data_IF_685228823242
#
_entry.id   IF_685228823242
#
_cell.length_a   1.000
_cell.length_b   1.000
_cell.length_c   1.000
_cell.angle_alpha   90.00
_cell.angle_beta   90.00
_cell.angle_gamma   90.00
#
_symmetry.space_group_name_H-M   'P 1'
#
loop_
_entity.id
_entity.type
_entity.pdbx_description
1 polymer ?
#
# COMPACT_ATOMS: atom_id res chain seq x y z
N UNK A 1 -15.48 -10.05 -40.17
CA UNK A 1 -14.40 -9.56 -40.62
C UNK A 1 -13.81 -7.99 -40.47
N UNK A 2 -13.21 -7.53 -39.65
CA UNK A 2 -13.07 -6.44 -39.40
C UNK A 2 -11.60 -6.19 -39.39
N UNK A 3 -11.22 -5.66 -40.73
CA UNK A 3 -10.12 -4.86 -41.14
C UNK A 3 -9.49 -3.49 -40.08
N UNK A 4 -9.12 -4.28 -38.70
CA UNK A 4 -8.49 -3.10 -38.09
C UNK A 4 -6.88 -3.18 -38.49
N UNK A 5 -6.39 -2.18 -39.19
CA UNK A 5 -4.97 -2.07 -39.72
C UNK A 5 -4.13 -1.69 -38.44
N UNK A 6 -2.84 -2.00 -38.61
CA UNK A 6 -2.29 -1.77 -36.88
C UNK A 6 -1.72 -0.04 -37.42
N UNK A 7 -1.68 0.45 -37.00
CA UNK A 7 -1.55 2.31 -37.42
C UNK A 7 -0.22 2.47 -37.10
N UNK A 8 0.80 1.51 -36.03
CA UNK A 8 1.98 2.38 -35.15
C UNK A 8 2.87 3.19 -35.91
N UNK A 9 2.16 4.37 -34.83
CA UNK A 9 3.00 5.54 -35.92
C UNK A 9 4.21 6.29 -35.17
N UNK A 10 5.42 4.87 -34.61
CA UNK A 10 6.18 4.96 -33.88
C UNK A 10 5.61 5.26 -32.07
N UNK A 11 4.45 4.57 -32.00
CA UNK A 11 3.67 4.46 -30.64
C UNK A 11 3.90 3.57 -29.87
N UNK A 12 4.97 3.15 -29.07
CA UNK A 12 5.00 2.18 -28.37
C UNK A 12 6.11 2.29 -27.18
N UNK A 13 6.87 1.03 -26.63
CA UNK A 13 7.23 0.94 -25.28
C UNK A 13 8.70 -0.18 -26.25
N UNK A 14 10.09 0.69 -25.14
CA UNK A 14 11.33 0.54 -25.86
C UNK A 14 12.25 0.27 -25.31
N UNK A 15 13.10 -1.02 -25.16
CA UNK A 15 14.56 -1.40 -24.69
C UNK A 15 15.42 -1.22 -25.19
N UNK A 16 16.42 -0.40 -25.64
CA UNK A 16 17.55 -0.16 -26.96
C UNK A 16 18.30 -0.87 -26.55
N UNK A 17 18.45 -1.49 -25.22
CA UNK A 17 20.07 -2.50 -24.63
C UNK A 17 19.30 -4.29 -25.00
N UNK A 18 18.24 -4.32 -25.12
CA UNK A 18 17.69 -5.73 -25.08
C UNK A 18 16.31 -5.96 -25.50
N UNK A 19 16.54 -5.76 -26.72
CA UNK A 19 14.73 -5.97 -27.89
C UNK A 19 14.20 -6.96 -27.21
N UNK A 20 14.53 -7.96 -26.63
CA UNK A 20 13.63 -9.46 -26.38
C UNK A 20 12.64 -9.18 -24.67
N UNK A 21 13.10 -7.77 -24.44
CA UNK A 21 12.50 -7.43 -23.12
C UNK A 21 11.55 -6.12 -23.63
N UNK A 22 10.32 -6.60 -23.20
CA UNK A 22 8.98 -5.43 -23.66
C UNK A 22 8.13 -5.34 -22.54
N UNK A 23 6.46 -5.49 -23.21
CA UNK A 23 5.63 -5.16 -22.28
C UNK A 23 4.80 -6.73 -21.31
N UNK A 24 4.81 -6.97 -20.45
CA UNK A 24 4.51 -8.45 -19.60
C UNK A 24 2.99 -8.05 -19.20
N UNK A 25 2.87 -6.95 -18.76
CA UNK A 25 1.81 -6.70 -17.93
C UNK A 25 1.20 -5.48 -18.86
N UNK A 26 -0.79 -5.36 -18.59
CA UNK A 26 -1.06 -4.02 -18.99
C UNK A 26 -2.65 -4.07 -18.48
N UNK A 27 -2.73 -2.89 -17.43
CA UNK A 27 -4.16 -2.45 -17.09
C UNK A 27 -4.99 -1.29 -17.53
N UNK A 28 -5.97 -1.33 -17.26
CA UNK A 28 -6.57 0.12 -17.40
C UNK A 28 -6.90 0.35 -15.63
N UNK A 29 -6.52 1.75 -15.66
CA UNK A 29 -7.14 2.54 -14.05
C UNK A 29 -7.22 3.46 -14.52
N UNK A 30 -8.74 4.06 -14.10
CA UNK A 30 -9.47 5.01 -14.75
C UNK A 30 -9.80 5.28 -16.40
N UNK A 31 -9.37 6.14 -17.08
CA UNK A 31 -9.44 6.27 -18.62
C UNK A 31 -8.46 5.87 -18.81
N UNK A 32 -6.76 5.49 -18.22
CA UNK A 32 -5.40 5.66 -18.19
C UNK A 32 -5.21 4.15 -18.53
N UNK A 33 -4.05 3.82 -19.81
CA UNK A 33 -3.84 2.65 -19.65
C UNK A 33 -2.12 2.40 -18.97
N UNK A 34 -2.21 1.30 -18.11
CA UNK A 34 -0.67 1.27 -17.69
C UNK A 34 -0.43 0.39 -18.40
N UNK A 35 0.90 -0.12 -18.52
CA UNK A 35 1.93 -0.90 -19.14
C UNK A 35 2.87 -1.27 -18.52
N UNK A 36 3.13 -2.24 -18.05
CA UNK A 36 5.19 -2.55 -17.06
C UNK A 36 5.42 -4.20 -17.99
N UNK A 37 6.69 -3.82 -17.94
CA UNK A 37 7.04 -4.88 -18.57
C UNK A 37 9.06 -4.77 -17.92
N UNK A 38 9.67 -5.22 -18.81
CA UNK A 38 10.82 -4.59 -18.83
C UNK A 38 11.61 -3.86 -19.91
N UNK A 39 11.52 -2.38 -19.40
CA UNK A 39 12.04 -1.14 -20.56
C UNK A 39 12.09 -0.25 -19.86
N UNK A 40 12.54 1.12 -20.64
CA UNK A 40 13.39 1.87 -20.01
C UNK A 40 12.66 3.17 -20.64
N UNK A 41 12.18 3.38 -21.64
CA UNK A 41 11.08 4.38 -22.54
C UNK A 41 9.71 3.75 -23.37
N UNK A 42 9.08 4.53 -22.75
CA UNK A 42 7.82 4.92 -23.97
C UNK A 42 7.70 5.93 -24.82
N UNK A 43 7.62 5.86 -26.23
CA UNK A 43 8.09 7.37 -26.98
C UNK A 43 6.40 7.02 -27.55
N UNK A 44 6.02 8.07 -28.47
CA UNK A 44 5.17 8.64 -29.55
C UNK A 44 6.35 8.64 -31.29
N UNK A 45 5.44 9.55 -32.43
CA UNK A 45 6.30 9.91 -33.03
C UNK A 45 6.85 11.01 -32.38
N UNK A 46 6.59 11.94 -31.67
CA UNK A 46 6.65 13.10 -31.14
C UNK A 46 7.56 13.42 -30.13
N UNK A 47 7.74 12.88 -29.05
CA UNK A 47 7.67 12.44 -27.72
C UNK A 47 8.47 11.23 -26.93
N UNK A 48 9.41 11.64 -26.70
CA UNK A 48 10.10 10.41 -25.49
C UNK A 48 10.38 10.49 -24.33
N UNK A 49 9.72 9.06 -23.23
CA UNK A 49 9.86 9.53 -21.69
C UNK A 49 10.51 8.30 -21.36
N UNK A 50 11.63 9.06 -20.67
CA UNK A 50 11.91 7.41 -19.59
C UNK A 50 11.15 7.16 -18.81
N UNK A 51 11.30 5.90 -19.20
CA UNK A 51 9.71 5.47 -18.01
C UNK A 51 10.49 4.05 -17.85
N UNK A 52 10.94 3.85 -16.04
CA UNK A 52 11.54 2.41 -15.66
C UNK A 52 10.45 1.13 -15.46
N UNK A 53 10.29 0.43 -16.77
CA UNK A 53 9.38 -0.67 -16.26
C UNK A 53 7.89 -0.50 -15.72
N UNK A 54 7.22 0.43 -15.86
CA UNK A 54 6.26 0.85 -15.77
C UNK A 54 6.06 2.71 -16.46
N UNK A 55 4.83 2.29 -17.26
CA UNK A 55 4.43 3.60 -18.06
C UNK A 55 3.14 4.09 -18.24
N UNK A 56 2.60 5.21 -17.89
CA UNK A 56 0.92 5.53 -18.31
C UNK A 56 0.98 6.14 -19.53
N UNK A 57 -0.16 6.03 -20.64
CA UNK A 57 -0.77 6.30 -21.39
C UNK A 57 -2.66 6.64 -21.10
N UNK A 58 -2.33 7.78 -21.23
CA UNK A 58 -3.62 8.77 -21.41
C UNK A 58 -4.80 8.86 -22.89
N UNK A 59 -4.47 8.62 -23.79
CA UNK A 59 -5.03 8.38 -25.55
C UNK A 59 -4.57 9.55 -26.22
N UNK A 60 -3.42 10.15 -25.78
CA UNK A 60 -2.32 11.07 -25.96
C UNK A 60 -1.00 11.06 -26.02
N UNK A 61 -0.35 11.25 -24.65
CA UNK A 61 0.63 11.20 -24.65
C UNK A 61 1.17 10.04 -23.46
N UNK A 62 2.46 9.45 -23.70
CA UNK A 62 2.93 8.81 -22.57
C UNK A 62 3.59 9.53 -21.37
N UNK A 63 3.89 9.03 -19.61
CA UNK A 63 4.07 9.49 -18.88
C UNK A 63 5.03 8.59 -17.85
N UNK A 64 5.62 9.30 -17.13
CA UNK A 64 6.35 8.07 -16.66
C UNK A 64 5.59 8.31 -14.92
N UNK A 65 5.74 7.20 -13.98
CA UNK A 65 5.01 7.44 -12.83
C UNK A 65 6.68 7.55 -11.86
N UNK A 66 6.20 8.90 -11.08
CA UNK A 66 6.72 8.82 -9.62
C UNK A 66 7.58 10.04 -9.46
N UNK A 67 7.82 10.33 -10.86
CA UNK A 67 8.72 11.34 -11.33
C UNK A 67 8.28 13.24 -10.71
N UNK A 68 6.63 13.10 -10.15
CA UNK A 68 6.21 14.20 -10.00
C UNK A 68 6.40 15.31 -11.17
N UNK A 69 6.85 16.77 -11.01
CA UNK A 69 6.84 17.47 -11.66
C UNK A 69 8.29 17.54 -12.73
N UNK A 70 9.04 16.35 -11.86
CA UNK A 70 10.44 16.33 -12.30
C UNK A 70 10.62 15.98 -13.88
N UNK A 71 11.35 16.26 -14.64
CA UNK A 71 11.95 15.60 -15.87
C UNK A 71 12.30 14.03 -15.14
N UNK A 72 11.15 12.94 -16.00
CA UNK A 72 12.11 11.65 -15.41
C UNK A 72 13.31 11.17 -16.30
N UNK A 73 13.81 10.40 -15.15
CA UNK A 73 15.70 10.12 -15.66
C UNK A 73 15.12 8.43 -15.07
N UNK A 74 16.35 8.23 -15.40
CA UNK A 74 16.22 6.51 -14.46
C UNK A 74 16.50 5.94 -13.56
N UNK A 75 17.14 7.01 -12.72
CA UNK A 75 16.71 7.07 -11.06
C UNK A 75 15.16 7.83 -10.19
N UNK A 76 14.55 8.06 -10.59
CA UNK A 76 13.46 9.37 -10.23
C UNK A 76 12.03 8.71 -10.97
N UNK A 77 11.65 7.65 -11.17
CA UNK A 77 10.20 7.34 -11.83
C UNK A 77 10.45 5.72 -11.43
N UNK A 78 9.30 5.51 -11.80
CA UNK A 78 9.03 3.71 -12.00
C UNK A 78 9.33 2.75 -10.70
N UNK A 79 10.34 1.45 -11.42
CA UNK A 79 10.47 0.58 -10.21
C UNK A 79 12.37 0.11 -10.81
N UNK A 80 12.70 -0.73 -9.80
CA UNK A 80 14.19 -0.58 -10.10
C UNK A 80 14.24 -1.95 -11.09
N UNK A 81 13.34 -2.67 -11.56
CA UNK A 81 13.62 -3.75 -12.23
C UNK A 81 12.17 -4.29 -12.57
N UNK A 82 12.11 -5.37 -13.19
CA UNK A 82 10.70 -6.12 -14.17
C UNK A 82 9.48 -5.75 -13.38
N UNK A 83 8.80 -5.35 -14.13
CA UNK A 83 6.80 -5.58 -13.78
C UNK A 83 6.30 -6.53 -14.44
N UNK A 84 5.99 -7.84 -13.97
CA UNK A 84 4.98 -8.88 -14.66
C UNK A 84 3.78 -8.86 -14.44
N UNK A 85 3.13 -8.09 -12.98
CA UNK A 85 1.99 -8.10 -13.36
C UNK A 85 1.36 -6.51 -12.56
N UNK A 86 0.27 -6.37 -13.15
CA UNK A 86 -0.67 -5.39 -12.95
C UNK A 86 -2.56 -5.22 -12.32
N UNK A 87 -2.22 -5.15 -11.10
CA UNK A 87 -3.87 -4.72 -11.17
C UNK A 87 -4.37 -3.44 -10.46
N UNK A 88 -5.72 -2.87 -11.24
CA UNK A 88 -6.09 -1.63 -10.60
C UNK A 88 -7.48 -2.22 -9.81
N UNK A 89 -7.97 -1.80 -8.42
CA UNK A 89 -8.28 -1.76 -7.81
C UNK A 89 -8.36 -0.80 -6.51
N UNK A 90 -10.02 -0.68 -5.70
CA UNK A 90 -9.75 -0.04 -4.46
C UNK A 90 -9.12 1.49 -4.75
N UNK A 91 -9.01 2.31 -5.85
CA UNK A 91 -8.91 3.03 -6.09
C UNK A 91 -7.24 3.25 -6.48
N UNK A 92 -6.37 2.42 -5.89
CA UNK A 92 -4.99 1.85 -6.44
C UNK A 92 -4.95 1.63 -7.65
N UNK A 93 -3.14 1.53 -7.95
CA UNK A 93 -2.75 0.33 -8.96
C UNK A 93 -1.56 -0.50 -8.35
N UNK A 94 -2.01 -1.50 -8.14
CA UNK A 94 -1.17 -2.78 -8.06
C UNK A 94 0.32 -3.12 -9.06
N UNK A 95 1.32 -3.31 -8.69
CA UNK A 95 2.52 -3.81 -9.39
C UNK A 95 3.00 -4.85 -8.37
N UNK A 96 3.67 -5.87 -9.34
CA UNK A 96 4.25 -7.28 -9.23
C UNK A 96 5.34 -7.40 -10.04
N UNK A 97 6.31 -7.93 -9.19
CA UNK A 97 7.67 -7.98 -10.47
C UNK A 97 8.67 -8.68 -9.45
N UNK A 98 9.77 -8.40 -10.35
CA UNK A 98 11.34 -8.54 -9.81
C UNK A 98 11.67 -7.71 -9.84
N UNK A 99 11.15 -6.90 -8.45
CA UNK A 99 12.11 -5.34 -8.43
C UNK A 99 12.50 -5.16 -6.42
N UNK A 100 13.01 -4.70 -6.19
CA UNK A 100 13.59 -4.24 -5.07
C UNK A 100 12.77 -2.93 -4.41
N UNK A 101 12.60 -1.90 -5.02
CA UNK A 101 12.47 -0.62 -5.11
C UNK A 101 11.54 0.45 -5.75
N UNK A 102 10.66 1.19 -5.39
CA UNK A 102 9.99 2.29 -6.51
C UNK A 102 10.78 3.47 -6.17
N UNK A 103 10.77 4.33 -7.29
CA UNK A 103 11.08 5.39 -7.06
C UNK A 103 10.00 6.97 -7.30
N UNK A 104 10.81 7.40 -6.35
CA UNK A 104 9.63 8.81 -6.53
C UNK A 104 10.43 9.75 -6.71
N UNK A 105 9.90 11.55 -6.99
CA UNK A 105 10.89 12.07 -7.58
C UNK A 105 11.64 12.38 -6.17
N UNK A 106 11.32 12.32 -4.92
CA UNK A 106 11.79 12.49 -3.14
C UNK A 106 12.92 11.25 -3.15
N UNK A 107 13.18 10.77 -4.23
CA UNK A 107 13.96 9.00 -3.58
C UNK A 107 13.27 7.86 -3.83
N UNK A 108 14.28 7.04 -4.14
CA UNK A 108 13.65 5.41 -4.19
C UNK A 108 13.39 5.14 -2.69
N UNK A 109 12.27 4.20 -2.69
CA UNK A 109 11.37 3.58 -1.19
C UNK A 109 11.77 1.34 -1.79
N UNK A 110 12.00 1.11 -0.34
CA UNK A 110 12.49 -0.21 -0.29
C UNK A 110 10.80 -0.63 -0.65
N UNK A 111 10.75 -1.51 -1.63
CA UNK A 111 9.29 -2.08 -2.35
C UNK A 111 9.73 -3.29 -2.79
N UNK A 112 9.66 -4.88 -1.85
CA UNK A 112 10.23 -6.29 -2.40
C UNK A 112 9.15 -6.66 -3.16
N UNK A 113 9.16 -6.81 -4.53
CA UNK A 113 8.81 -7.59 -5.69
C UNK A 113 7.14 -7.01 -5.58
N UNK A 114 6.41 -6.29 -4.82
CA UNK A 114 4.94 -5.99 -4.72
C UNK A 114 4.93 -4.14 -4.02
N UNK A 115 4.04 -3.72 -5.16
CA UNK A 115 3.51 -2.15 -4.67
C UNK A 115 2.52 -1.91 -4.75
N UNK A 116 2.22 -0.36 -4.45
CA UNK A 116 1.34 0.34 -4.90
C UNK A 116 1.22 2.03 -5.39
N UNK A 117 0.48 2.36 -6.02
CA UNK A 117 0.41 3.33 -7.30
C UNK A 117 -0.97 3.95 -6.41
N UNK A 118 -0.58 5.22 -5.78
CA UNK A 118 -2.49 5.75 -5.43
C UNK A 118 -1.94 7.46 -6.54
N UNK A 119 -1.39 7.12 -7.51
CA UNK A 119 -1.84 8.32 -8.68
C UNK A 119 -0.70 9.52 -8.20
N UNK A 120 -0.97 9.59 -7.22
CA UNK A 120 1.07 10.70 -7.47
C UNK A 120 2.15 10.00 -6.56
N UNK A 121 1.84 9.06 -5.87
CA UNK A 121 3.29 8.45 -5.13
C UNK A 121 3.44 6.71 -5.00
N UNK A 122 4.57 6.63 -4.86
CA UNK A 122 4.49 5.28 -5.01
C UNK A 122 5.12 4.65 -3.49
N UNK A 123 4.17 3.32 -2.91
CA UNK A 123 4.67 3.44 -1.82
C UNK A 123 4.71 1.47 -2.01
N UNK A 124 5.24 1.30 -0.67
CA UNK A 124 5.22 -0.42 -0.35
C UNK A 124 4.08 -0.64 -0.04
N UNK A 125 3.84 -2.35 -0.55
CA UNK A 125 2.32 -2.79 -0.16
C UNK A 125 3.30 -4.16 1.03
N UNK A 126 2.58 -3.35 2.50
CA UNK A 126 3.25 -4.17 3.81
C UNK A 126 4.22 -4.18 3.52
N UNK A 127 4.93 -5.51 3.82
CA UNK A 127 6.48 -5.78 4.01
C UNK A 127 7.09 -6.38 3.01
N UNK A 128 6.13 -6.36 1.68
CA UNK A 128 6.84 -6.95 0.57
C UNK A 128 6.25 -8.34 0.51
N UNK A 129 7.25 -9.41 -0.48
CA UNK A 129 7.20 -10.32 -0.76
C UNK A 129 8.57 -10.86 -1.03
N UNK A 130 8.92 -12.39 -0.88
CA UNK A 130 10.29 -12.67 -0.91
C UNK A 130 10.59 -13.36 -2.39
N UNK A 131 9.73 -13.42 -3.24
CA UNK A 131 10.18 -13.97 -4.45
C UNK A 131 9.11 -13.43 -5.74
N UNK A 132 9.70 -13.65 -7.27
CA UNK A 132 8.55 -12.66 -7.73
C UNK A 132 6.98 -13.29 -7.99
N UNK A 133 6.51 -11.60 -8.24
CA UNK A 133 4.94 -11.82 -7.93
C UNK A 133 4.52 -12.19 -9.84
N UNK A 134 4.13 -12.90 -10.04
CA UNK A 134 3.79 -13.21 -11.58
C UNK A 134 2.26 -12.70 -12.04
N UNK A 135 1.37 -12.95 -10.88
CA UNK A 135 0.02 -12.55 -11.17
C UNK A 135 -0.21 -11.53 -10.24
N UNK A 136 -0.97 -10.23 -10.66
CA UNK A 136 -2.10 -9.68 -9.48
C UNK A 136 -3.48 -9.96 -9.98
N UNK A 137 -4.90 -9.97 -9.13
CA UNK A 137 -5.94 -10.22 -9.22
C UNK A 137 -6.49 -9.22 -8.08
N UNK A 138 -6.80 -7.72 -8.70
CA UNK A 138 -8.35 -6.76 -7.37
C UNK A 138 -9.30 -7.58 -7.95
N UNK A 139 -10.26 -7.59 -6.69
CA UNK A 139 -11.69 -8.04 -6.16
C UNK A 139 -12.22 -7.74 -5.20
N UNK A 140 -12.72 -6.73 -5.65
CA UNK A 140 -13.64 -5.60 -4.55
C UNK A 140 -12.75 -4.52 -3.48
N UNK A 141 -12.38 -5.73 -2.28
CA UNK A 141 -11.58 -5.25 -1.19
C UNK A 141 -10.30 -6.35 -0.95
N UNK A 142 -10.02 -6.75 -2.06
CA UNK A 142 -9.12 -8.09 -1.62
C UNK A 142 -7.87 -7.63 -2.91
N UNK A 143 -6.82 -7.70 -2.96
CA UNK A 143 -5.64 -8.16 -3.85
C UNK A 143 -5.15 -9.52 -3.47
N UNK A 144 -5.71 -10.49 -5.14
CA UNK A 144 -4.74 -11.76 -4.65
C UNK A 144 -4.06 -11.84 -5.74
N UNK A 145 -2.60 -11.84 -4.95
CA UNK A 145 -1.02 -12.07 -5.32
C UNK A 145 -0.35 -13.41 -5.91
N UNK A 146 -0.15 -14.01 -7.02
CA UNK A 146 0.31 -15.32 -7.22
C UNK A 146 2.03 -15.10 -7.66
N UNK A 147 2.57 -16.56 -7.41
CA UNK A 147 4.27 -15.99 -7.87
C UNK A 147 4.89 -17.11 -7.13
N UNK A 148 6.11 -16.66 -7.29
CA UNK A 148 7.29 -17.65 -6.70
C UNK A 148 7.88 -17.44 -5.32
N UNK A 149 6.80 -16.41 -4.46
CA UNK A 149 7.16 -16.36 -3.25
C UNK A 149 6.66 -17.34 -2.22
N UNK A 150 7.36 -17.51 -0.90
CA UNK A 150 6.91 -18.70 -0.35
C UNK A 150 6.52 -17.94 1.47
N UNK A 151 6.72 -16.51 1.34
CA UNK A 151 6.82 -15.59 2.56
C UNK A 151 6.31 -14.44 1.89
N UNK A 152 5.90 -13.78 3.14
CA UNK A 152 5.98 -12.43 3.18
C UNK A 152 7.61 -11.62 3.55
N UNK A 153 7.75 -10.38 3.14
CA UNK A 153 8.84 -9.76 3.07
C UNK A 153 9.56 -9.74 4.30
N UNK A 154 8.80 -10.10 5.44
CA UNK A 154 9.58 -10.07 6.87
C UNK A 154 9.95 -11.63 7.38
N UNK A 155 9.08 -12.27 6.65
CA UNK A 155 9.20 -13.42 7.09
C UNK A 155 8.23 -14.01 8.05
N UNK A 156 7.41 -13.33 8.48
CA UNK A 156 5.88 -13.59 9.52
C UNK A 156 4.67 -14.10 9.08
N UNK A 157 4.87 -14.38 7.78
CA UNK A 157 3.71 -15.31 6.97
C UNK A 157 3.69 -15.97 6.09
N UNK A 158 3.68 -17.44 6.06
CA UNK A 158 4.12 -18.13 4.84
C UNK A 158 2.30 -18.24 3.93
N UNK A 159 2.92 -17.99 2.83
CA UNK A 159 2.34 -17.48 1.47
C UNK A 159 1.77 -18.58 0.46
N UNK A 160 2.84 -19.88 0.65
CA UNK A 160 2.70 -20.91 -0.11
C UNK A 160 2.37 -20.75 -1.78
N UNK A 161 3.29 -19.44 -2.52
CA UNK A 161 2.84 -19.01 -3.75
C UNK A 161 1.98 -18.26 -4.03
N UNK A 162 0.42 -18.43 -3.47
CA UNK A 162 -0.68 -17.17 -3.57
C UNK A 162 -0.57 -16.39 -1.86
N UNK A 163 -0.55 -14.88 -2.29
CA UNK A 163 -1.53 -14.00 -0.80
C UNK A 163 -2.66 -13.18 -1.70
N UNK A 164 -3.36 -13.13 -0.56
CA UNK A 164 -4.55 -12.45 -0.27
C UNK A 164 -4.35 -11.44 0.83
N UNK A 165 -4.32 -9.88 -0.17
CA UNK A 165 -4.15 -8.58 0.55
C UNK A 165 -5.47 -8.04 1.06
N UNK A 166 -5.64 -7.73 2.48
CA UNK A 166 -6.98 -6.54 2.07
C UNK A 166 -6.27 -5.23 2.16
N UNK A 167 -6.66 -4.51 0.89
CA UNK A 167 -6.68 -3.40 0.69
C UNK A 167 -6.84 -2.31 0.96
N UNK A 168 -8.23 -2.24 1.47
CA UNK A 168 -8.75 -1.16 2.22
C UNK A 168 -8.04 -1.04 3.58
N UNK A 169 -7.40 0.20 4.17
CA UNK A 169 -6.87 0.85 5.08
C UNK A 169 -7.76 0.01 5.97
N UNK A 170 -6.69 -0.58 6.64
CA UNK A 170 -7.23 -1.26 8.39
C UNK A 170 -7.79 -0.30 9.18
N UNK A 171 -9.30 -0.32 9.58
CA UNK A 171 -9.88 0.33 10.41
C UNK A 171 -8.64 0.73 11.50
N UNK A 172 -7.65 0.29 11.91
CA UNK A 172 -6.90 0.05 12.87
C UNK A 172 -5.50 0.54 11.60
N UNK A 173 -4.94 2.16 11.55
CA UNK A 173 -3.98 2.89 11.14
C UNK A 173 -3.44 3.02 12.12
N UNK A 174 -1.94 2.67 12.33
CA UNK A 174 -1.03 3.33 13.50
C UNK A 174 -0.69 4.53 12.67
N UNK A 175 -1.59 6.02 13.20
CA UNK A 175 -0.73 6.94 12.61
C UNK A 175 -0.01 6.91 13.50
N UNK A 176 1.53 7.24 13.37
CA UNK A 176 3.12 7.99 14.01
C UNK A 176 1.86 9.42 14.26
N UNK A 177 1.47 9.96 15.23
CA UNK A 177 0.89 10.80 15.98
C UNK A 177 1.84 11.75 16.56
N UNK A 178 1.85 12.70 16.00
CA UNK A 178 3.20 14.04 15.74
C UNK A 178 2.57 14.49 17.18
N UNK A 179 3.48 14.41 18.37
CA UNK A 179 3.19 15.41 19.58
C UNK A 179 1.87 16.37 20.05
N UNK A 180 0.83 14.87 19.76
CA UNK A 180 -0.66 15.47 20.03
C UNK A 180 -0.96 15.07 21.65
N UNK A 181 -1.35 15.62 22.88
CA UNK A 181 -1.66 15.51 23.74
C UNK A 181 -1.84 13.55 24.40
N UNK A 182 -0.66 12.74 25.09
CA UNK A 182 -0.01 11.57 25.19
C UNK A 182 -1.76 10.95 26.09
N UNK A 183 -2.14 9.95 25.44
CA UNK A 183 -3.22 9.44 26.47
C UNK A 183 -2.54 8.36 27.48
N UNK A 184 -3.29 8.89 28.53
CA UNK A 184 -2.40 8.09 29.95
C UNK A 184 -3.41 7.42 30.62
N UNK A 185 -3.06 5.86 31.12
CA UNK A 185 -3.79 4.67 31.49
C UNK A 185 -3.64 4.70 33.04
N UNK A 186 -4.19 4.66 34.04
CA UNK A 186 -3.84 4.26 35.21
C UNK A 186 -5.05 3.30 35.94
N UNK A 187 -5.04 2.22 36.69
CA UNK A 187 -3.70 1.47 36.63
C UNK A 187 -3.82 0.56 34.97
N UNK A 188 -2.46 0.92 34.94
CA UNK A 188 -1.73 -0.57 33.88
C UNK A 188 -0.58 -0.60 34.46
N UNK A 189 -0.57 -2.21 34.40
CA UNK A 189 -1.57 -2.57 34.15
C UNK A 189 -2.71 -2.90 35.16
N UNK A 190 -3.84 -3.59 34.21
CA UNK A 190 -5.25 -3.33 35.01
C UNK A 190 -5.82 -4.21 35.50
N UNK A 191 -6.58 -4.64 36.63
CA UNK A 191 -6.86 -5.53 37.07
C UNK A 191 -8.42 -6.07 36.61
N UNK A 192 -9.05 -4.76 35.76
CA UNK A 192 -10.68 -5.03 35.33
C UNK A 192 -10.79 -3.86 35.40
N UNK A 193 -10.26 -2.60 35.70
CA UNK A 193 -10.84 -1.31 35.69
C UNK A 193 -9.51 -0.59 35.03
N UNK A 194 -9.67 0.76 34.06
CA UNK A 194 -8.41 1.62 33.93
C UNK A 194 -8.92 2.94 33.98
N UNK A 195 -8.60 4.14 34.33
CA UNK A 195 -8.80 5.55 33.94
C UNK A 195 -7.97 5.97 32.75
N UNK A 196 -8.42 6.30 32.36
CA UNK A 196 -8.20 7.18 30.52
C UNK A 196 -8.02 8.59 31.04
N UNK A 197 -6.97 9.22 30.33
CA UNK A 197 -7.20 10.77 30.54
C UNK A 197 -6.06 11.27 29.22
N UNK A 198 -6.32 12.73 29.15
CA UNK A 198 -5.58 13.11 27.94
C UNK A 198 -6.28 13.02 26.47
N UNK A 199 -7.86 12.21 26.60
CA UNK A 199 -8.59 12.00 25.40
C UNK A 199 -9.58 13.16 25.09
N UNK A 200 -9.57 13.70 23.78
CA UNK A 200 -10.33 14.76 23.40
C UNK A 200 -11.68 15.15 24.10
N UNK A 201 -12.31 16.02 24.23
CA UNK A 201 -13.46 16.44 25.15
C UNK A 201 -14.38 16.04 24.01
N UNK A 202 -15.31 14.54 24.95
CA UNK A 202 -16.83 14.34 24.85
C UNK A 202 -16.33 13.06 23.44
N UNK A 203 -14.76 12.75 23.33
CA UNK A 203 -14.54 12.16 22.78
C UNK A 203 -15.22 10.97 22.70
N UNK A 204 -15.25 9.32 21.72
CA UNK A 204 -15.38 8.12 21.62
C UNK A 204 -14.39 7.52 22.37
N UNK A 205 -14.13 6.70 23.24
CA UNK A 205 -12.87 5.90 23.79
C UNK A 205 -13.30 3.96 23.35
N UNK A 206 -12.41 3.84 22.61
CA UNK A 206 -12.56 2.57 21.90
C UNK A 206 -11.42 1.46 22.61
N UNK A 207 -11.81 0.34 22.94
CA UNK A 207 -10.86 -1.02 23.76
C UNK A 207 -10.47 -2.10 22.57
N UNK A 208 -9.50 -2.19 22.00
CA UNK A 208 -9.15 -3.46 20.64
C UNK A 208 -8.78 -4.25 21.95
N UNK A 209 -8.73 -6.16 21.22
CA UNK A 209 -8.06 -7.18 21.30
C UNK A 209 -6.66 -6.89 20.43
N UNK A 210 -6.07 -7.81 20.38
CA UNK A 210 -4.59 -7.94 19.14
C UNK A 210 -5.20 -8.25 18.00
N UNK A 211 -5.91 -9.20 17.73
CA UNK A 211 -6.92 -9.24 16.40
C UNK A 211 -7.81 -7.79 15.84
N UNK A 212 -7.70 -6.59 16.25
CA UNK A 212 -8.37 -5.45 16.17
C UNK A 212 -9.80 -5.70 16.51
N UNK A 213 -10.34 -6.13 17.18
CA UNK A 213 -11.85 -6.21 17.90
C UNK A 213 -12.27 -6.01 18.43
N UNK A 214 -13.15 -4.70 18.79
CA UNK A 214 -13.46 -3.60 19.62
C UNK A 214 -14.23 -4.56 20.59
N UNK A 215 -13.72 -4.25 22.12
CA UNK A 215 -14.32 -4.97 23.16
C UNK A 215 -14.81 -4.68 24.04
N UNK A 216 -14.31 -2.89 24.01
CA UNK A 216 -15.09 -1.90 25.16
C UNK A 216 -15.39 -0.63 24.00
N UNK A 217 -16.51 -0.14 24.27
CA UNK A 217 -17.17 1.24 23.93
C UNK A 217 -17.09 2.50 25.24
N UNK A 218 -16.76 2.89 25.31
CA UNK A 218 -17.08 4.78 26.59
C UNK A 218 -17.35 5.83 25.76
N UNK A 219 -17.62 6.76 26.31
CA UNK A 219 -16.88 8.37 25.76
C UNK A 219 -16.33 8.71 27.77
N UNK A 220 -15.14 9.66 26.50
CA UNK A 220 -14.92 10.77 27.97
C UNK A 220 -15.27 11.62 28.09
N UNK A 221 -15.35 12.52 29.60
CA UNK A 221 -15.99 13.37 30.29
C UNK A 221 -15.36 14.48 29.37
N UNK A 222 -15.80 15.69 29.55
CA UNK A 222 -15.88 17.45 29.55
C UNK A 222 -14.33 17.62 29.82
N UNK A 223 -13.28 17.13 30.53
CA UNK A 223 -11.93 17.08 30.79
C UNK A 223 -11.19 16.10 29.84
N UNK A 224 -11.88 15.31 29.33
CA UNK A 224 -11.20 14.53 28.57
C UNK A 224 -10.73 13.03 29.24
N UNK A 225 -11.40 12.49 30.31
CA UNK A 225 -11.61 11.77 30.76
C UNK A 225 -12.10 10.29 31.00
N UNK A 226 -11.97 9.47 30.80
CA UNK A 226 -13.14 8.04 30.92
C UNK A 226 -12.72 6.98 31.67
N UNK A 227 -13.91 6.29 32.12
CA UNK A 227 -13.19 4.75 32.92
C UNK A 227 -13.55 3.90 32.21
N UNK A 228 -13.04 2.88 32.11
CA UNK A 228 -12.60 1.70 31.11
C UNK A 228 -13.05 0.72 32.13
N UNK A 229 -14.08 0.43 32.16
CA UNK A 229 -14.71 -1.17 32.97
C UNK A 229 -14.43 -2.27 31.98
N UNK A 230 -13.21 -3.01 32.14
CA UNK A 230 -13.17 -4.24 31.43
C UNK A 230 -14.35 -4.91 31.61
N UNK A 231 -14.76 -5.99 30.06
CA UNK A 231 -15.44 -7.01 30.71
C UNK A 231 -14.69 -7.94 31.54
N UNK A 232 -15.25 -8.88 32.09
CA UNK A 232 -14.44 -9.76 33.07
C UNK A 232 -14.12 -11.30 32.41
N UNK A 233 -15.07 -11.64 31.15
CA UNK A 233 -14.76 -12.58 30.48
C UNK A 233 -13.48 -12.36 29.26
N UNK A 234 -12.49 -11.25 29.71
CA UNK A 234 -11.43 -10.55 28.70
C UNK A 234 -10.05 -11.64 29.24
N UNK A 235 -9.80 -12.21 28.25
CA UNK A 235 -8.47 -12.62 28.57
C UNK A 235 -7.39 -11.76 29.60
N UNK A 236 -6.57 -11.87 30.45
CA UNK A 236 -5.53 -11.32 30.55
C UNK A 236 -4.12 -10.69 29.14
N UNK A 237 -4.05 -9.86 29.06
CA UNK A 237 -3.07 -9.13 27.75
C UNK A 237 -2.67 -8.34 27.82
N UNK A 238 -2.41 -7.87 26.30
CA UNK A 238 -2.43 -6.38 25.08
C UNK A 238 -3.39 -6.45 24.78
N UNK A 239 -3.96 -4.95 25.15
CA UNK A 239 -5.03 -4.32 24.22
C UNK A 239 -4.85 -2.80 23.86
N UNK A 240 -5.57 -2.56 23.33
CA UNK A 240 -5.01 -0.87 22.23
C UNK A 240 -6.16 -0.08 22.61
N UNK A 241 -5.98 0.84 23.45
CA UNK A 241 -7.18 2.23 23.66
C UNK A 241 -7.30 2.99 23.01
N UNK A 242 -7.95 3.61 21.75
CA UNK A 242 -7.99 4.42 21.20
C UNK A 242 -8.80 5.83 21.64
N UNK A 243 -8.85 6.67 21.33
CA UNK A 243 -9.68 8.34 21.82
C UNK A 243 -9.43 9.00 20.02
N UNK A 244 -10.61 9.05 19.53
CA UNK A 244 -9.66 10.29 18.27
C UNK A 244 -8.59 9.42 17.50
N UNK A 245 -7.74 10.32 16.74
CA UNK A 245 -6.21 10.23 16.44
C UNK A 245 -5.54 9.60 17.68
N UNK A 246 -5.77 9.51 18.91
CA UNK A 246 -4.61 8.98 19.54
C UNK A 246 -5.04 7.56 20.14
N UNK A 247 -3.94 6.65 20.50
CA UNK A 247 -3.62 5.61 20.96
C UNK A 247 -2.74 5.49 22.13
N UNK A 248 -3.31 4.43 23.39
CA UNK A 248 -2.36 4.02 24.72
C UNK A 248 -2.87 2.57 24.24
N UNK A 249 -1.20 1.50 24.86
CA UNK A 249 -1.30 0.48 25.31
C UNK A 249 -2.00 -0.15 26.20
N UNK A 250 -3.24 -0.78 26.81
CA UNK A 250 -3.46 -1.41 27.81
C UNK A 250 -3.10 -2.67 28.23
N UNK A 251 -2.55 -2.80 29.12
CA UNK A 251 -2.15 -4.27 29.48
C UNK A 251 -3.19 -4.64 31.08
N UNK A 252 -3.82 -5.89 30.68
CA UNK A 252 -4.81 -6.32 31.76
C UNK A 252 -3.98 -7.71 32.42
N UNK A 253 -4.19 -8.07 33.75
CA UNK A 253 -3.91 -9.23 34.53
C UNK A 253 -4.97 -9.61 34.94
#
# INVERSE_FOLDING_TARGET
NGTAAATSTNNGIVNLNFPEYGVNAMTFWGNDLYVGGNFTTARTSNSVVTANNIAKWDGIAWSALGSGSATATSTNNGVSDVVNALAAGSGELYVGGYFLTVNNSSGAVPATMIAKWNGTTWNTLGTGLNGNVRALVASGNQLIAGGDFTVSGDGSKVNSRFGIYNVVANPLSVVAGSNAAALHLYPNPASGQATLTGAPRAAAVQVFDVLGRRVLTTKADATGTAQLTLPAALPAGVYVVRAGELSVRLVRE
#
